data_IF_295043723718
#
_entry.id   IF_295043723718
#
_cell.length_a   1.000
_cell.length_b   1.000
_cell.length_c   1.000
_cell.angle_alpha   90.00
_cell.angle_beta   90.00
_cell.angle_gamma   90.00
#
_symmetry.space_group_name_H-M   'P 1'
#
loop_
_entity.id
_entity.type
_entity.pdbx_description
1 polymer ?
#
# COMPACT_ATOMS: atom_id res chain seq x y z
N UNK A 1 18.59 -13.04 16.80
CA UNK A 1 17.62 -12.41 16.48
C UNK A 1 16.97 -11.12 17.92
N UNK A 2 16.87 -12.23 18.83
CA UNK A 2 16.25 -11.43 19.51
C UNK A 2 16.72 -10.21 20.28
N UNK A 3 18.16 -10.60 20.46
CA UNK A 3 19.03 -9.25 21.09
C UNK A 3 19.27 -8.27 20.36
N UNK A 4 19.11 -8.61 18.84
CA UNK A 4 19.22 -7.34 17.92
C UNK A 4 17.63 -6.46 17.94
N UNK A 5 16.80 -7.22 18.15
CA UNK A 5 15.56 -6.22 18.21
C UNK A 5 15.65 -5.48 19.61
N UNK A 6 16.41 -6.17 20.54
CA UNK A 6 16.36 -4.85 21.91
C UNK A 6 17.33 -4.01 21.33
N UNK A 7 18.15 -4.34 20.19
CA UNK A 7 19.20 -3.56 20.31
C UNK A 7 19.14 -2.38 19.32
N UNK A 8 17.94 -2.52 18.39
CA UNK A 8 16.86 -1.81 17.51
C UNK A 8 16.46 -0.82 18.07
N UNK A 9 15.72 -1.53 19.27
CA UNK A 9 14.44 -0.51 19.69
C UNK A 9 14.72 -0.20 20.81
N UNK A 10 16.09 -0.04 21.86
CA UNK A 10 16.10 0.44 22.85
C UNK A 10 17.63 0.79 22.87
N UNK A 11 18.58 0.41 22.07
CA UNK A 11 20.13 0.45 22.00
C UNK A 11 20.16 1.57 20.52
N UNK A 12 19.38 2.08 20.19
CA UNK A 12 19.58 2.84 19.16
C UNK A 12 20.09 4.43 19.90
N UNK A 13 21.15 5.11 19.43
CA UNK A 13 21.63 6.42 19.40
C UNK A 13 21.65 6.91 18.46
N UNK A 14 20.64 8.47 18.56
CA UNK A 14 20.71 9.06 17.92
C UNK A 14 21.35 10.59 18.22
N UNK A 15 22.55 10.30 16.66
CA UNK A 15 23.44 11.26 16.42
C UNK A 15 23.04 12.16 15.07
N UNK A 16 23.27 13.32 15.69
CA UNK A 16 22.49 14.55 14.45
C UNK A 16 23.50 14.32 13.50
N UNK A 17 24.78 13.87 13.25
CA UNK A 17 24.71 13.88 11.98
C UNK A 17 24.90 12.63 10.84
N UNK A 18 24.47 11.69 11.40
CA UNK A 18 23.47 10.54 10.77
C UNK A 18 22.40 10.92 10.47
N UNK A 19 21.33 11.65 11.47
CA UNK A 19 20.08 12.15 11.13
C UNK A 19 20.13 12.88 9.67
N UNK A 20 21.30 14.01 9.88
CA UNK A 20 21.53 14.72 8.59
C UNK A 20 21.80 14.03 7.15
N UNK A 21 22.33 13.29 7.50
CA UNK A 21 22.82 12.27 6.36
C UNK A 21 21.93 11.20 5.76
N UNK A 22 21.15 11.03 6.73
CA UNK A 22 19.56 10.36 6.53
C UNK A 22 18.76 10.70 5.63
N UNK A 23 18.41 12.61 6.11
CA UNK A 23 17.75 13.51 5.61
C UNK A 23 17.79 13.89 4.36
N UNK A 24 19.31 14.13 3.96
CA UNK A 24 19.85 14.27 2.65
C UNK A 24 19.91 13.42 1.27
N UNK A 25 19.34 12.03 2.25
CA UNK A 25 19.29 10.21 1.57
C UNK A 25 17.53 11.14 1.22
N UNK A 26 16.75 10.67 2.21
CA UNK A 26 15.52 10.67 1.96
C UNK A 26 15.09 12.17 0.79
N UNK A 27 15.88 12.78 0.70
CA UNK A 27 15.71 14.08 -0.24
C UNK A 27 16.06 13.99 -1.83
N UNK A 28 17.16 13.69 -1.81
CA UNK A 28 17.25 12.81 -3.06
C UNK A 28 16.93 11.62 -3.71
N UNK A 29 16.34 10.35 -2.72
CA UNK A 29 15.67 9.58 -2.74
C UNK A 29 13.99 10.08 -3.64
N UNK A 30 13.45 11.69 -2.83
CA UNK A 30 12.66 12.08 -3.21
C UNK A 30 12.85 12.40 -4.41
N UNK A 31 13.86 13.38 -5.01
CA UNK A 31 14.40 13.63 -6.00
C UNK A 31 14.27 12.92 -7.37
N UNK A 32 14.58 11.55 -7.04
CA UNK A 32 14.59 10.34 -7.67
C UNK A 32 13.17 9.58 -8.37
N UNK A 33 12.29 9.74 -7.33
CA UNK A 33 10.54 9.39 -7.63
C UNK A 33 10.28 10.27 -8.24
N UNK A 34 10.33 12.02 -7.96
CA UNK A 34 9.72 12.54 -8.73
C UNK A 34 10.12 12.43 -10.24
N UNK A 35 11.57 12.05 -11.02
CA UNK A 35 11.77 11.60 -12.10
C UNK A 35 10.69 10.50 -12.70
N UNK A 36 9.91 9.54 -12.02
CA UNK A 36 9.27 8.28 -12.11
C UNK A 36 7.62 9.05 -12.13
N UNK A 37 7.34 8.67 -13.64
CA UNK A 37 5.97 9.01 -13.63
C UNK A 37 5.16 8.04 -13.20
N UNK A 38 5.55 6.87 -12.87
CA UNK A 38 4.15 5.76 -11.95
C UNK A 38 4.28 6.70 -10.28
N UNK A 39 5.21 7.04 -9.90
CA UNK A 39 5.91 7.41 -8.67
C UNK A 39 4.98 8.60 -8.40
N UNK A 40 5.44 9.75 -9.69
CA UNK A 40 4.59 10.62 -9.52
C UNK A 40 2.73 11.07 -9.57
N UNK A 41 2.41 9.94 -10.36
CA UNK A 41 0.71 9.55 -10.96
C UNK A 41 0.52 9.16 -9.65
N UNK A 42 0.89 8.22 -8.87
CA UNK A 42 0.36 7.87 -7.85
C UNK A 42 0.88 8.89 -6.35
N UNK A 43 1.43 9.37 -6.40
CA UNK A 43 1.49 10.78 -5.98
C UNK A 43 -0.08 11.68 -5.49
N UNK A 44 0.28 12.26 -6.77
CA UNK A 44 -1.01 12.98 -7.33
C UNK A 44 -2.60 12.15 -7.04
N UNK A 45 -2.55 10.73 -7.26
CA UNK A 45 -3.72 10.55 -7.17
C UNK A 45 -4.21 10.40 -5.25
N UNK A 46 -2.96 9.75 -4.72
CA UNK A 46 -3.28 9.91 -3.35
C UNK A 46 -3.51 11.10 -2.50
N UNK A 47 -2.88 12.38 -2.84
CA UNK A 47 -3.06 13.42 -2.53
C UNK A 47 -4.47 14.35 -2.78
N UNK A 48 -5.40 13.63 -4.28
CA UNK A 48 -6.41 13.71 -4.24
C UNK A 48 -7.27 13.13 -3.61
N UNK A 49 -7.28 11.90 -3.34
CA UNK A 49 -8.77 11.00 -2.66
C UNK A 49 -7.97 10.70 -1.24
N UNK A 50 -6.96 10.28 -0.49
CA UNK A 50 -7.08 10.68 0.60
C UNK A 50 -7.10 11.68 1.77
N UNK A 51 -7.12 11.70 2.98
CA UNK A 51 -6.95 12.36 3.72
C UNK A 51 -5.53 12.73 4.45
N UNK A 52 -5.56 14.07 4.98
CA UNK A 52 -4.15 14.29 5.01
C UNK A 52 -3.28 13.24 6.18
N UNK A 53 -3.94 12.84 7.12
CA UNK A 53 -3.55 12.50 8.20
C UNK A 53 -3.51 11.10 7.80
N UNK A 54 -3.78 10.49 6.52
CA UNK A 54 -3.72 8.78 6.14
C UNK A 54 -1.97 8.40 6.01
N UNK A 55 -1.69 7.28 5.91
CA UNK A 55 -0.56 6.68 6.00
C UNK A 55 -0.16 7.12 4.38
N UNK A 56 -1.19 7.06 3.28
CA UNK A 56 -1.16 7.57 1.87
C UNK A 56 0.02 8.66 2.15
N UNK A 57 0.21 9.59 2.97
CA UNK A 57 0.43 11.36 2.93
C UNK A 57 1.89 10.97 3.47
N UNK A 58 2.74 9.86 3.67
CA UNK A 58 4.06 9.15 3.98
C UNK A 58 5.02 8.90 2.80
N UNK A 59 4.61 9.00 1.63
CA UNK A 59 5.58 8.80 0.54
C UNK A 59 6.68 9.58 0.44
N UNK A 60 7.83 9.57 -0.25
CA UNK A 60 9.16 10.39 0.04
C UNK A 60 8.61 11.43 -1.17
N UNK A 61 7.96 11.89 -1.71
CA UNK A 61 7.48 12.82 -2.56
C UNK A 61 6.72 14.30 -1.93
N UNK A 62 5.64 13.30 -0.96
CA UNK A 62 5.10 13.72 0.38
C UNK A 62 5.56 14.79 1.11
N UNK A 63 6.67 13.87 1.73
CA UNK A 63 7.87 14.20 2.85
C UNK A 63 9.10 14.58 2.40
N UNK A 64 9.19 15.08 1.37
CA UNK A 64 10.33 16.17 0.98
C UNK A 64 10.07 17.18 1.52
N UNK A 65 9.04 17.89 1.89
CA UNK A 65 9.48 19.77 2.55
C UNK A 65 9.56 19.14 3.92
N UNK A 66 8.94 17.72 4.50
CA UNK A 66 9.04 17.64 5.86
C UNK A 66 11.24 17.45 6.12
N UNK A 67 10.88 16.30 5.04
CA UNK A 67 12.66 16.04 5.75
C UNK A 67 13.89 17.59 5.11
N UNK A 68 13.75 18.32 4.33
CA UNK A 68 14.28 19.77 4.25
C UNK A 68 13.85 20.43 5.28
N UNK A 69 12.61 20.16 6.16
CA UNK A 69 13.07 21.06 7.23
C UNK A 69 13.49 20.20 8.29
N UNK A 70 13.85 18.99 8.52
CA UNK A 70 14.40 18.15 9.90
C UNK A 70 15.45 18.60 9.06
N UNK A 71 16.44 18.66 7.80
CA UNK A 71 17.84 18.93 7.65
C UNK A 71 17.78 19.93 7.79
N UNK A 72 17.44 21.47 7.51
CA UNK A 72 17.81 22.11 8.22
C UNK A 72 17.77 22.30 9.62
N UNK A 73 16.33 21.99 10.50
CA UNK A 73 16.76 21.72 11.75
C UNK A 73 17.77 21.09 12.40
N UNK A 74 18.14 20.35 12.20
CA UNK A 74 19.20 19.64 12.35
C UNK A 74 20.78 19.97 12.45
N UNK A 75 20.78 21.26 11.82
CA UNK A 75 22.05 21.84 11.44
C UNK A 75 21.81 22.89 12.16
N UNK A 76 20.53 23.96 12.81
CA UNK A 76 20.49 25.06 13.53
C UNK A 76 20.09 24.93 14.61
N UNK A 77 19.62 23.27 15.05
CA UNK A 77 19.35 22.91 16.45
C UNK A 77 19.34 21.66 16.63
N UNK A 78 20.31 21.25 16.40
CA UNK A 78 20.51 19.55 16.72
C UNK A 78 20.11 18.81 17.95
N UNK A 79 20.30 19.44 18.78
CA UNK A 79 19.56 19.27 20.15
C UNK A 79 18.11 18.79 20.21
N UNK A 80 17.26 19.79 19.10
CA UNK A 80 15.58 19.97 19.54
C UNK A 80 15.69 18.44 18.66
N UNK A 81 16.02 18.23 17.04
CA UNK A 81 15.70 17.10 16.49
C UNK A 81 16.15 15.50 17.07
N UNK A 82 17.06 15.53 17.54
CA UNK A 82 17.33 14.50 18.63
C UNK A 82 16.51 14.33 19.93
N UNK A 83 15.87 15.37 20.78
CA UNK A 83 15.17 15.61 21.84
C UNK A 83 13.84 14.76 21.10
N UNK A 84 13.57 15.35 20.01
CA UNK A 84 12.24 14.61 18.96
C UNK A 84 11.91 13.32 18.93
N UNK A 85 13.24 12.84 18.46
CA UNK A 85 13.30 11.49 17.69
C UNK A 85 13.70 10.81 19.23
N UNK A 86 13.81 11.05 20.17
CA UNK A 86 13.80 10.52 21.89
C UNK A 86 12.83 10.30 22.46
N UNK A 87 12.00 11.16 22.02
CA UNK A 87 10.91 11.25 22.42
C UNK A 87 9.17 10.71 21.51
N UNK A 88 9.84 10.32 20.03
CA UNK A 88 9.66 9.47 19.51
C UNK A 88 9.60 7.59 20.04
N UNK A 89 10.52 8.00 20.17
CA UNK A 89 11.25 6.56 20.90
C UNK A 89 10.63 6.27 22.25
N UNK A 90 10.33 7.14 23.25
CA UNK A 90 9.36 6.82 24.21
C UNK A 90 8.32 6.71 23.84
N UNK A 91 7.76 7.26 23.12
CA UNK A 91 6.00 7.09 22.71
C UNK A 91 6.30 5.64 22.32
N UNK A 92 6.61 5.22 21.29
CA UNK A 92 6.89 4.41 20.72
C UNK A 92 7.03 2.78 21.89
N UNK A 93 7.90 3.22 22.42
CA UNK A 93 8.42 2.12 23.81
C UNK A 93 7.09 1.93 24.34
N UNK A 94 6.24 3.17 25.00
CA UNK A 94 5.47 2.80 25.74
C UNK A 94 4.06 2.77 25.19
N UNK A 95 3.93 2.76 23.89
CA UNK A 95 2.67 2.62 23.11
C UNK A 95 2.26 0.82 23.60
N UNK A 96 0.39 0.19 23.35
CA UNK A 96 0.25 -1.13 23.53
C UNK A 96 1.10 -1.43 22.11
N UNK A 97 1.56 -2.80 22.38
CA UNK A 97 2.33 -3.82 21.07
C UNK A 97 1.74 -5.16 21.18
N UNK A 98 1.49 -5.10 19.81
CA UNK A 98 0.62 -6.36 19.82
C UNK A 98 2.45 -7.50 18.94
N UNK A 99 2.15 -8.58 19.58
CA UNK A 99 3.31 -9.25 19.02
C UNK A 99 2.67 -10.45 18.80
N UNK A 100 2.94 -10.56 16.80
CA UNK A 100 2.89 -11.96 16.70
C UNK A 100 3.45 -12.88 16.27
N UNK A 101 3.77 -14.22 16.54
CA UNK A 101 4.67 -15.09 16.41
C UNK A 101 3.88 -16.13 15.27
N UNK A 102 5.03 -15.98 14.30
CA UNK A 102 4.64 -17.02 13.61
C UNK A 102 6.20 -18.84 13.77
N UNK A 103 5.80 -19.42 14.03
CA UNK A 103 6.80 -20.33 14.46
C UNK A 103 6.38 -21.97 14.87
N UNK A 104 7.22 -23.14 15.22
CA UNK A 104 6.30 -24.43 15.31
C UNK A 104 6.32 -23.64 17.02
N UNK A 105 5.11 -24.22 17.52
CA UNK A 105 4.58 -23.77 19.21
C UNK A 105 5.53 -24.76 20.16
N UNK A 106 5.72 -25.94 19.61
CA UNK A 106 6.17 -26.96 20.19
C UNK A 106 8.10 -26.72 20.69
N UNK A 107 8.59 -26.27 19.53
CA UNK A 107 10.24 -25.83 19.71
C UNK A 107 10.49 -24.31 20.77
N UNK A 108 9.10 -23.43 20.52
CA UNK A 108 9.83 -22.57 20.59
C UNK A 108 9.18 -21.88 22.41
N UNK A 109 7.69 -22.38 22.43
CA UNK A 109 7.07 -21.73 23.61
C UNK A 109 7.82 -21.96 25.28
N UNK A 110 8.48 -22.86 25.55
CA UNK A 110 9.29 -22.84 26.09
C UNK A 110 10.47 -21.67 26.93
N UNK A 111 11.05 -20.93 25.94
CA UNK A 111 11.69 -19.90 25.86
C UNK A 111 11.17 -18.64 25.24
N UNK A 112 9.93 -18.64 25.07
CA UNK A 112 9.12 -17.32 24.83
C UNK A 112 9.13 -16.42 25.79
N UNK A 113 8.70 -16.58 27.38
CA UNK A 113 8.15 -15.40 28.10
C UNK A 113 9.34 -14.80 28.37
N UNK A 114 10.59 -15.70 28.62
CA UNK A 114 12.12 -15.25 29.26
C UNK A 114 12.18 -14.16 28.50
N UNK A 115 12.58 -14.58 26.77
CA UNK A 115 13.18 -13.71 25.87
C UNK A 115 12.56 -12.37 25.45
N UNK A 116 11.38 -12.37 25.53
CA UNK A 116 10.67 -11.04 25.12
C UNK A 116 10.34 -10.39 26.70
N UNK A 117 10.76 -11.12 27.71
CA UNK A 117 10.27 -10.08 29.05
C UNK A 117 10.70 -8.40 29.00
N UNK A 118 11.76 -8.02 28.41
CA UNK A 118 12.03 -6.69 28.51
C UNK A 118 10.66 -5.71 27.52
N UNK A 119 9.87 -6.42 26.40
CA UNK A 119 9.02 -5.70 25.93
C UNK A 119 7.95 -5.60 27.69
N UNK A 120 7.68 -6.44 28.15
CA UNK A 120 6.35 -6.03 28.88
C UNK A 120 7.35 -5.79 30.57
N UNK A 121 8.25 -6.18 31.15
CA UNK A 121 8.87 -5.68 32.39
C UNK A 121 8.94 -3.88 32.74
N UNK A 122 9.83 -3.50 31.91
CA UNK A 122 10.16 -2.10 32.13
C UNK A 122 8.81 -1.18 31.55
N UNK A 123 7.30 -1.27 31.36
CA UNK A 123 6.75 -0.55 30.94
C UNK A 123 6.15 0.50 32.29
N UNK A 124 6.31 1.71 31.76
CA UNK A 124 5.13 2.59 32.74
C UNK A 124 3.86 2.59 31.82
N UNK A 125 2.66 1.74 32.32
CA UNK A 125 1.48 1.29 31.54
C UNK A 125 0.72 3.27 32.16
N UNK A 126 1.14 4.05 31.11
CA UNK A 126 0.03 4.94 31.54
C UNK A 126 -1.18 5.33 30.24
N UNK A 127 -1.32 4.75 29.27
CA UNK A 127 -1.76 4.26 28.13
C UNK A 127 -2.89 3.72 28.45
N UNK A 128 -3.92 4.42 27.74
CA UNK A 128 -5.18 3.33 27.69
C UNK A 128 -5.72 2.73 26.86
N UNK A 129 -5.53 1.28 26.89
CA UNK A 129 -5.79 0.35 26.00
C UNK A 129 -6.82 0.46 24.96
N UNK A 130 -6.41 1.22 23.84
CA UNK A 130 -6.77 1.32 22.85
C UNK A 130 -7.47 0.10 22.33
N UNK A 131 -8.87 -0.42 22.25
CA UNK A 131 -9.66 -1.19 22.16
C UNK A 131 -9.77 -2.01 20.43
N UNK A 132 -9.38 -1.08 19.91
CA UNK A 132 -10.04 -1.34 18.38
C UNK A 132 -9.11 -0.65 17.46
N UNK A 133 -7.99 -1.05 17.64
CA UNK A 133 -6.70 -0.74 15.82
C UNK A 133 -7.67 -1.52 14.94
N UNK A 134 -8.83 -1.15 14.00
CA UNK A 134 -9.38 -1.82 12.78
C UNK A 134 -9.07 -0.71 11.63
N UNK A 135 -9.06 -1.66 10.69
CA UNK A 135 -9.25 -0.83 9.03
C UNK A 135 -10.70 -0.55 8.75
N UNK A 136 -11.09 0.19 8.54
CA UNK A 136 -12.66 0.27 8.11
C UNK A 136 -12.72 0.43 6.40
N UNK A 137 -12.60 -0.21 5.58
CA UNK A 137 -12.78 0.23 3.70
C UNK A 137 -13.61 1.70 3.82
N UNK A 138 -12.37 1.78 3.34
CA UNK A 138 -12.80 3.67 2.52
C UNK A 138 -12.70 4.83 4.22
N UNK A 139 -12.07 4.30 4.71
CA UNK A 139 -12.01 5.45 5.90
C UNK A 139 -11.41 6.77 5.74
N UNK A 140 -10.28 6.31 4.87
CA UNK A 140 -9.09 7.08 4.67
C UNK A 140 -9.57 8.06 3.33
N UNK A 141 -10.82 7.69 2.49
CA UNK A 141 -11.06 8.19 1.21
C UNK A 141 -12.01 9.63 1.48
N UNK A 142 -11.96 10.54 0.69
CA UNK A 142 -12.20 11.79 0.54
C UNK A 142 -13.46 11.75 -0.53
N UNK A 143 -14.29 10.86 -0.32
CA UNK A 143 -15.52 11.19 -1.38
C UNK A 143 -15.88 12.43 -2.15
N UNK A 144 -15.74 13.37 -1.71
CA UNK A 144 -15.94 14.56 -2.69
C UNK A 144 -15.10 15.05 -3.45
N UNK A 145 -13.65 14.52 -3.59
CA UNK A 145 -12.95 14.66 -4.60
C UNK A 145 -12.48 13.82 -5.81
N UNK A 146 -13.69 13.16 -6.41
CA UNK A 146 -14.06 11.98 -6.76
C UNK A 146 -14.71 13.20 -8.45
N UNK A 147 -14.51 12.64 -9.67
CA UNK A 147 -15.02 13.28 -11.09
C UNK A 147 -13.74 14.79 -11.29
N UNK A 148 -12.87 14.81 -10.01
CA UNK A 148 -11.86 16.12 -10.83
C UNK A 148 -11.05 15.11 -11.34
N UNK A 149 -9.91 15.80 -12.41
CA UNK A 149 -8.97 15.50 -13.21
C UNK A 149 -7.60 16.23 -12.52
N UNK A 150 -6.69 15.42 -12.77
CA UNK A 150 -5.07 16.47 -12.56
C UNK A 150 -3.93 15.58 -13.69
N UNK A 151 -3.08 16.38 -14.00
CA UNK A 151 -2.30 16.47 -15.15
C UNK A 151 -0.81 17.17 -14.41
N UNK A 152 -0.25 16.26 -14.41
CA UNK A 152 0.96 16.97 -14.43
C UNK A 152 2.39 16.76 -15.46
N UNK A 153 3.27 17.37 -15.74
CA UNK A 153 4.45 16.81 -16.86
C UNK A 153 5.43 16.47 -15.96
N UNK A 154 5.98 15.73 -16.54
CA UNK A 154 7.19 15.16 -15.82
C UNK A 154 8.40 15.00 -16.74
N UNK A 155 9.27 15.90 -16.78
CA UNK A 155 9.98 16.03 -17.69
C UNK A 155 11.06 14.95 -17.80
N UNK A 156 11.05 13.72 -17.16
CA UNK A 156 12.39 12.84 -17.55
C UNK A 156 11.58 11.07 -17.97
N UNK A 157 10.56 11.18 -18.00
CA UNK A 157 10.08 9.90 -18.89
C UNK A 157 9.45 10.42 -20.06
N UNK A 158 9.67 9.43 -21.10
CA UNK A 158 8.98 9.94 -22.79
C UNK A 158 7.70 9.02 -22.67
N UNK A 159 7.21 8.72 -21.37
CA UNK A 159 5.89 7.37 -21.40
C UNK A 159 5.05 8.41 -20.68
N UNK A 160 3.40 8.50 -20.88
CA UNK A 160 2.62 9.15 -20.19
C UNK A 160 2.33 7.69 -18.95
N UNK A 161 1.44 8.12 -18.37
CA UNK A 161 0.84 6.94 -16.66
C UNK A 161 -0.37 8.12 -16.63
N UNK A 162 -1.42 6.42 -16.58
CA UNK A 162 -2.99 7.17 -15.73
C UNK A 162 -3.35 6.25 -15.17
N UNK A 163 -4.50 6.48 -14.05
CA UNK A 163 -4.60 6.16 -13.04
C UNK A 163 -5.85 6.88 -12.73
N UNK A 164 -7.02 6.27 -13.03
CA UNK A 164 -8.83 7.02 -12.80
C UNK A 164 -9.25 5.78 -11.69
N UNK A 165 -9.88 6.14 -10.66
CA UNK A 165 -10.26 5.70 -9.39
C UNK A 165 -11.89 6.22 -9.12
N UNK A 166 -12.58 4.96 -9.23
CA UNK A 166 -14.36 5.44 -8.62
C UNK A 166 -14.50 5.14 -7.03
N UNK A 167 -15.61 5.54 -7.07
CA UNK A 167 -15.97 4.91 -5.61
C UNK A 167 -16.36 3.63 -5.94
N UNK A 168 -15.90 2.50 -5.03
CA UNK A 168 -17.09 1.11 -4.96
C UNK A 168 -17.10 0.64 -4.02
N UNK A 169 -18.37 1.13 -3.69
CA UNK A 169 -18.45 0.66 -1.95
C UNK A 169 -19.09 -0.88 -2.33
N UNK A 170 -19.00 -1.97 -1.39
CA UNK A 170 -19.14 -3.20 -1.37
C UNK A 170 -19.42 -3.43 0.25
N UNK A 171 -20.08 -4.82 0.51
CA UNK A 171 -19.88 -6.02 1.27
C UNK A 171 -19.02 -6.67 1.47
N UNK A 172 -18.11 -6.60 2.04
CA UNK A 172 -17.21 -7.80 2.21
C UNK A 172 -17.68 -9.43 2.13
N UNK A 173 -16.94 -10.22 1.25
CA UNK A 173 -17.67 -11.53 0.67
C UNK A 173 -19.13 -11.11 0.24
N UNK A 174 -19.81 -10.02 -0.36
CA UNK A 174 -20.81 -10.06 -1.12
C UNK A 174 -20.65 -10.96 -2.63
N UNK A 175 -21.46 -11.55 -2.86
CA UNK A 175 -21.83 -11.61 -4.12
C UNK A 175 -21.25 -10.87 -5.56
N UNK A 176 -21.49 -9.39 -4.94
CA UNK A 176 -21.32 -8.64 -5.98
C UNK A 176 -20.04 -7.92 -6.02
N UNK A 177 -19.45 -8.15 -4.83
CA UNK A 177 -17.73 -7.35 -4.76
C UNK A 177 -16.82 -8.56 -5.33
N UNK A 178 -17.42 -10.22 -5.36
CA UNK A 178 -16.67 -11.02 -5.76
C UNK A 178 -16.94 -11.19 -7.36
N UNK A 179 -17.71 -11.07 -7.78
CA UNK A 179 -18.71 -10.23 -9.17
C UNK A 179 -17.67 -9.30 -9.88
N UNK A 180 -17.88 -8.20 -9.46
CA UNK A 180 -16.72 -7.37 -9.88
C UNK A 180 -15.03 -7.91 -10.34
N UNK A 181 -14.89 -8.16 -8.91
CA UNK A 181 -13.35 -8.54 -8.90
C UNK A 181 -13.35 -10.14 -10.19
N UNK A 182 -14.04 -10.86 -10.45
CA UNK A 182 -14.04 -11.15 -11.43
C UNK A 182 -14.19 -11.08 -13.00
N UNK A 183 -14.53 -9.77 -12.81
CA UNK A 183 -15.06 -9.36 -13.87
C UNK A 183 -13.50 -7.83 -14.39
N UNK A 184 -13.19 -7.79 -13.23
CA UNK A 184 -11.81 -7.21 -13.23
C UNK A 184 -10.64 -7.83 -13.69
N UNK A 185 -10.81 -9.22 -13.30
CA UNK A 185 -9.80 -9.92 -14.01
C UNK A 185 -9.84 -10.34 -14.80
N UNK A 186 -11.17 -11.13 -15.70
CA UNK A 186 -11.29 -11.06 -16.78
C UNK A 186 -10.54 -10.09 -18.04
N UNK A 187 -10.91 -8.84 -17.80
CA UNK A 187 -11.24 -7.97 -18.67
C UNK A 187 -9.01 -7.94 -18.52
N UNK A 188 -8.65 -7.74 -17.04
CA UNK A 188 -7.26 -7.46 -17.17
C UNK A 188 -6.24 -8.53 -17.08
N UNK A 189 -6.52 -10.15 -16.65
CA UNK A 189 -5.56 -11.22 -17.19
C UNK A 189 -4.74 -11.37 -18.05
N UNK A 190 -3.12 -11.97 -17.89
CA UNK A 190 -2.62 -11.76 -18.79
C UNK A 190 -3.10 -12.49 -20.03
N UNK A 191 -2.63 -12.29 -21.38
CA UNK A 191 -3.07 -12.63 -22.88
C UNK A 191 -4.37 -12.92 -23.10
N UNK A 192 -5.13 -11.65 -21.61
CA UNK A 192 -6.49 -11.90 -21.95
C UNK A 192 -7.10 -10.55 -22.69
N UNK A 193 -8.15 -10.04 -22.69
CA UNK A 193 -8.58 -8.88 -23.73
C UNK A 193 -7.89 -7.68 -24.09
N UNK A 194 -8.09 -6.66 -22.47
CA UNK A 194 -7.21 -6.10 -22.45
C UNK A 194 -5.20 -5.78 -22.77
N UNK A 195 -5.03 -6.68 -22.19
CA UNK A 195 -3.58 -7.09 -22.81
C UNK A 195 -3.36 -7.48 -24.38
N UNK A 196 -4.09 -8.26 -24.57
CA UNK A 196 -4.06 -8.06 -26.39
C UNK A 196 -4.49 -7.15 -26.96
N UNK A 197 -5.41 -6.03 -26.77
CA UNK A 197 -5.46 -4.89 -27.65
C UNK A 197 -4.67 -3.93 -27.23
N UNK A 198 -4.57 -3.57 -26.08
CA UNK A 198 -3.76 -3.11 -25.22
C UNK A 198 -2.05 -2.85 -25.67
N UNK A 199 -1.64 -4.33 -25.05
CA UNK A 199 -0.22 -4.41 -24.93
C UNK A 199 0.44 -5.13 -26.19
N UNK A 200 -0.44 -5.54 -26.60
CA UNK A 200 -0.29 -6.65 -27.78
C UNK A 200 -0.07 -6.06 -28.97
N UNK A 201 -0.98 -4.58 -28.98
CA UNK A 201 -0.81 -3.77 -30.40
C UNK A 201 0.49 -2.62 -29.96
N UNK A 202 0.83 -2.61 -28.77
CA UNK A 202 1.76 -1.76 -28.77
C UNK A 202 1.13 -0.81 -27.95
N UNK A 203 0.50 0.12 -27.74
CA UNK A 203 -0.30 1.18 -27.10
C UNK A 203 0.50 1.42 -25.91
N UNK A 204 0.33 0.37 -25.05
CA UNK A 204 1.30 0.75 -23.51
C UNK A 204 2.01 -0.40 -23.16
N UNK A 205 2.83 -0.54 -21.94
CA UNK A 205 3.43 -1.65 -21.47
C UNK A 205 2.06 -2.05 -20.52
N UNK A 206 1.35 -1.63 -19.74
CA UNK A 206 0.61 -2.24 -19.18
C UNK A 206 -0.81 -1.40 -19.09
N UNK A 207 -1.70 -2.25 -18.98
CA UNK A 207 -3.23 -1.95 -18.73
C UNK A 207 -4.04 -3.12 -17.83
N UNK A 208 -4.48 -2.39 -16.31
CA UNK A 208 -5.39 -2.86 -15.70
C UNK A 208 -6.46 -2.40 -14.91
N UNK A 209 -7.32 -2.81 -14.56
CA UNK A 209 -8.65 -2.98 -13.72
C UNK A 209 -8.59 -3.57 -12.98
N UNK A 210 -8.32 -2.69 -11.09
CA UNK A 210 -7.78 -3.32 -9.79
C UNK A 210 -9.60 -2.58 -9.22
N UNK A 211 -9.21 -3.68 -8.10
CA UNK A 211 -10.32 -3.87 -6.88
C UNK A 211 -9.80 -3.64 -5.95
N UNK A 212 -9.78 -2.01 -5.54
CA UNK A 212 -9.03 -1.95 -4.21
C UNK A 212 -10.23 -2.32 -3.10
N UNK A 213 -10.01 -3.42 -2.40
CA UNK A 213 -10.99 -4.00 -1.18
C UNK A 213 -10.30 -2.56 -0.24
N UNK A 214 -9.57 -2.10 0.44
CA UNK A 214 -9.44 -1.70 1.61
C UNK A 214 -9.99 0.06 1.33
N UNK A 215 -9.75 0.54 0.17
CA UNK A 215 -9.86 1.77 0.25
C UNK A 215 -11.85 1.59 -0.44
N UNK A 216 -12.02 0.69 -0.62
CA UNK A 216 -13.43 0.79 -1.84
C UNK A 216 -13.23 2.06 -2.76
N UNK A 217 -12.57 1.50 -3.99
CA UNK A 217 -12.21 1.96 -5.11
C UNK A 217 -12.01 1.06 -6.67
N UNK A 218 -12.48 0.73 -7.21
CA UNK A 218 -12.35 0.49 -8.51
C UNK A 218 -10.98 1.78 -9.38
N UNK A 219 -10.49 0.80 -9.70
CA UNK A 219 -9.02 1.95 -10.35
C UNK A 219 -9.54 1.00 -11.68
N UNK A 220 -8.82 1.97 -12.72
CA UNK A 220 -8.28 1.75 -14.30
C UNK A 220 -6.76 2.18 -14.20
N UNK A 221 -5.92 1.75 -14.55
CA UNK A 221 -4.87 2.55 -14.80
C UNK A 221 -4.03 1.37 -16.40
N UNK A 222 -2.93 2.92 -17.07
CA UNK A 222 -1.95 2.71 -17.76
C UNK A 222 -1.46 2.65 -17.98
N UNK A 223 -0.05 1.90 -17.45
CA UNK A 223 1.10 2.23 -17.65
C UNK A 223 1.84 1.91 -18.93
N UNK A 224 2.81 3.02 -18.93
CA UNK A 224 3.89 3.43 -20.14
C UNK A 224 3.76 3.43 -21.33
N UNK A 225 2.28 4.94 -21.96
CA UNK A 225 2.01 4.67 -23.11
C UNK A 225 2.66 5.88 -23.46
N UNK A 226 2.97 5.95 -25.10
CA UNK A 226 3.83 7.04 -25.66
C UNK A 226 1.81 7.83 -26.11
N UNK A 227 1.15 6.73 -26.43
CA UNK A 227 0.02 7.13 -27.18
C UNK A 227 -1.32 6.72 -26.03
N UNK A 228 -0.94 7.64 -25.03
CA UNK A 228 -2.01 7.49 -23.94
C UNK A 228 -3.72 7.99 -24.02
N UNK A 229 -3.94 8.67 -24.65
CA UNK A 229 -5.46 8.79 -25.65
C UNK A 229 -6.00 7.93 -26.22
N UNK A 230 -4.73 7.08 -27.50
CA UNK A 230 -5.51 5.94 -28.12
C UNK A 230 -5.16 4.51 -27.46
N UNK A 231 -4.62 4.96 -26.21
CA UNK A 231 -4.37 3.22 -25.14
C UNK A 231 -6.20 3.40 -24.50
N UNK A 232 -6.21 4.94 -24.03
CA UNK A 232 -7.87 5.29 -23.28
C UNK A 232 -8.75 4.64 -24.17
N UNK A 233 -8.87 5.13 -25.26
CA UNK A 233 -9.87 5.25 -26.47
C UNK A 233 -10.27 3.59 -27.38
N UNK A 234 -8.81 2.85 -27.23
CA UNK A 234 -9.38 1.32 -27.31
C UNK A 234 -9.44 0.44 -26.26
N UNK A 235 -8.72 0.61 -24.82
CA UNK A 235 -9.33 0.12 -24.12
C UNK A 235 -10.74 0.02 -23.57
N UNK A 236 -11.22 1.76 -23.42
CA UNK A 236 -12.85 2.08 -23.28
C UNK A 236 -13.87 0.73 -24.46
N UNK A 237 -13.67 0.97 -25.48
CA UNK A 237 -13.89 -0.04 -26.20
C UNK A 237 -14.32 -1.13 -26.30
N UNK A 238 -13.16 -1.81 -26.07
CA UNK A 238 -12.76 -3.21 -25.47
C UNK A 238 -13.91 -3.53 -24.61
N UNK A 239 -14.05 -2.76 -23.20
CA UNK A 239 -14.61 -3.31 -22.18
C UNK A 239 -16.03 -3.01 -22.33
N UNK A 240 -16.35 -2.30 -23.29
CA UNK A 240 -17.44 -1.88 -23.56
C UNK A 240 -18.12 -2.66 -24.01
N UNK A 241 -17.50 -3.84 -25.53
CA UNK A 241 -17.70 -4.88 -26.48
C UNK A 241 -18.29 -6.10 -25.42
N UNK A 242 -17.26 -6.38 -24.51
CA UNK A 242 -16.90 -7.82 -23.38
C UNK A 242 -18.55 -7.43 -22.79
N UNK A 243 -19.21 -6.87 -22.34
CA UNK A 243 -20.31 -6.30 -22.06
C UNK A 243 -21.55 -6.94 -22.56
N UNK A 244 -21.34 -6.93 -24.44
CA UNK A 244 -22.15 -7.45 -25.17
C UNK A 244 -21.97 -8.98 -25.10
N UNK A 245 -20.91 -9.83 -25.34
CA UNK A 245 -20.32 -11.02 -25.56
C UNK A 245 -19.32 -11.17 -24.91
N UNK A 246 -19.54 -11.93 -23.72
CA UNK A 246 -18.45 -12.25 -22.66
C UNK A 246 -18.16 -14.18 -23.58
N UNK A 247 -16.44 -13.93 -23.92
CA UNK A 247 -16.00 -15.08 -24.09
C UNK A 247 -16.10 -16.07 -22.94
N UNK A 248 -16.47 -17.07 -23.27
CA UNK A 248 -16.67 -18.53 -21.95
C UNK A 248 -15.37 -18.94 -22.01
N UNK A 249 -14.68 -19.18 -22.62
CA UNK A 249 -13.35 -19.56 -22.37
C UNK A 249 -12.30 -19.15 -21.23
N UNK A 250 -12.26 -17.79 -21.79
CA UNK A 250 -11.43 -16.83 -20.87
C UNK A 250 -12.09 -16.64 -19.72
N UNK A 251 -13.57 -16.13 -19.51
CA UNK A 251 -13.83 -16.60 -18.07
C UNK A 251 -13.61 -17.33 -17.32
N UNK A 252 -13.55 -18.92 -18.07
CA UNK A 252 -13.45 -19.23 -17.29
C UNK A 252 -11.77 -19.66 -16.89
N UNK A 253 -11.02 -19.39 -17.65
CA UNK A 253 -9.40 -18.89 -17.38
C UNK A 253 -9.53 -18.00 -16.02
N UNK A 254 -10.40 -16.75 -16.14
CA UNK A 254 -10.47 -15.74 -15.28
C UNK A 254 -10.72 -16.24 -13.92
N UNK A 255 -11.51 -17.18 -13.69
CA UNK A 255 -12.35 -17.88 -12.50
C UNK A 255 -10.78 -18.40 -11.76
N UNK A 256 -10.14 -19.32 -13.10
CA UNK A 256 -8.68 -19.70 -12.28
C UNK A 256 -7.38 -19.02 -11.88
N UNK A 257 -7.53 -17.87 -12.75
CA UNK A 257 -6.46 -16.88 -11.98
C UNK A 257 -6.90 -15.82 -11.11
N UNK A 258 -8.15 -15.48 -10.76
CA UNK A 258 -8.33 -15.08 -10.25
C UNK A 258 -8.28 -16.17 -8.32
N UNK A 259 -8.68 -17.55 -8.73
CA UNK A 259 -8.88 -18.44 -7.26
C UNK A 259 -6.85 -18.43 -7.22
N UNK A 260 -6.25 -18.68 -8.25
CA UNK A 260 -4.18 -18.33 -8.29
C UNK A 260 -4.09 -17.09 -7.72
N UNK A 261 -4.52 -15.84 -7.93
CA UNK A 261 -4.66 -14.73 -7.57
C UNK A 261 -4.38 -14.68 -5.73
N UNK A 262 -5.70 -15.23 -5.38
CA UNK A 262 -5.94 -15.11 -3.96
C UNK A 262 -4.98 -16.38 -3.08
N UNK A 263 -4.73 -17.35 -3.45
CA UNK A 263 -3.84 -18.67 -3.49
C UNK A 263 -2.72 -18.11 -2.83
N UNK A 264 -1.99 -17.04 -4.27
CA UNK A 264 -0.90 -16.56 -4.60
C UNK A 264 -0.41 -15.35 -2.71
N UNK A 265 -1.48 -14.77 -3.05
CA UNK A 265 -1.29 -13.61 -1.30
C UNK A 265 -0.85 -14.98 -0.18
N UNK A 266 -0.87 -16.22 -0.50
CA UNK A 266 -0.23 -16.70 1.26
C UNK A 266 0.63 -18.67 0.69
N UNK A 267 1.44 -17.34 -0.34
CA UNK A 267 1.98 -18.53 -1.18
C UNK A 267 3.59 -19.01 0.08
N UNK A 268 4.04 -18.19 1.16
CA UNK A 268 4.60 -18.03 2.04
C UNK A 268 4.08 -18.20 3.59
N UNK A 269 5.16 -18.84 4.26
CA UNK A 269 4.51 -18.61 5.91
C UNK A 269 4.01 -16.93 5.93
N UNK A 270 5.13 -16.15 5.79
CA UNK A 270 5.08 -14.97 6.33
C UNK A 270 3.87 -13.97 5.55
N UNK A 271 3.17 -14.73 4.27
CA UNK A 271 2.47 -13.80 4.11
C UNK A 271 0.88 -14.18 4.22
N UNK A 272 1.30 -15.49 4.64
CA UNK A 272 -0.21 -16.31 5.05
C UNK A 272 -0.56 -15.46 6.67
N UNK A 273 0.62 -15.39 7.32
CA UNK A 273 0.84 -14.77 9.30
C UNK A 273 0.19 -13.27 8.93
N UNK A 274 1.14 -12.73 7.88
CA UNK A 274 0.34 -11.12 7.80
C UNK A 274 -0.89 -11.18 6.81
N UNK A 275 -1.74 -11.88 6.31
CA UNK A 275 -3.05 -12.35 5.76
C UNK A 275 -3.99 -12.50 6.87
N UNK A 276 -3.35 -13.08 7.78
CA UNK A 276 -4.30 -13.67 8.93
C UNK A 276 -4.39 -12.44 9.96
N UNK A 277 -3.50 -11.76 10.29
CA UNK A 277 -3.14 -10.15 11.07
C UNK A 277 -4.21 -9.38 10.41
N UNK A 278 -3.99 -9.01 9.05
CA UNK A 278 -4.77 -8.17 8.39
C UNK A 278 -6.23 -8.61 7.98
N UNK A 279 -6.75 -10.05 8.30
CA UNK A 279 -8.05 -10.46 8.53
C UNK A 279 -8.55 -10.32 10.25
N UNK A 280 -8.01 -10.05 10.84
CA UNK A 280 -7.99 -9.80 12.31
C UNK A 280 -8.40 -7.96 12.57
N UNK A 281 -7.40 -7.48 11.54
CA UNK A 281 -8.08 -5.54 11.31
C UNK A 281 -9.41 -5.60 10.66
N UNK A 282 -9.70 -6.10 9.84
CA UNK A 282 -10.81 -6.27 9.06
C UNK A 282 -12.05 -6.87 9.54
N UNK A 283 -11.82 -7.43 10.96
CA UNK A 283 -12.74 -8.10 11.43
C UNK A 283 -13.42 -9.52 11.00
N UNK A 284 -12.70 -10.12 9.84
CA UNK A 284 -13.34 -11.32 8.95
C UNK A 284 -13.18 -12.10 10.21
N UNK A 285 -14.03 -13.08 9.39
CA UNK A 285 -13.85 -14.86 10.12
C UNK A 285 -12.50 -15.84 10.15
N UNK A 286 -12.55 -16.18 10.79
CA UNK A 286 -10.92 -17.02 10.57
C UNK A 286 -11.44 -18.27 9.59
N UNK A 287 -12.47 -18.17 8.87
CA UNK A 287 -12.49 -19.12 7.99
C UNK A 287 -13.12 -18.36 6.58
N UNK A 288 -12.70 -16.66 6.24
CA UNK A 288 -13.22 -15.87 4.96
C UNK A 288 -12.52 -16.61 3.78
N UNK A 289 -11.26 -16.81 3.64
CA UNK A 289 -10.49 -17.09 2.70
C UNK A 289 -10.03 -19.04 2.67
N UNK A 290 -10.39 -19.40 3.75
CA UNK A 290 -10.20 -21.03 3.96
C UNK A 290 -11.63 -21.83 3.64
#
# INVERSE_FOLDING_TARGET
MLSWLTTFVRGIIFEAERVKVTAQSLIADADEEKRDGCEMQNALLHTALFHKDSNYMCGLVQLEEFHKNVLMLTKENPTYVIDKLEKLREALMNAPINLHIICNTEKIMPFLPTSFAWLYRDRKFNCELSRNFRNLPGESVIYDNFGKQRVIAVGSTESSFLKQSIPFKYQLGSKEGLAVQLIAQYLSQMEGTLFKAIRGNGLAYGVDIEVDMDNELLSFSIYRSSQLEQAYEEAKKVVFNEFEHVDEDEFEAAKRSLVSKIVQTEDTVINAAHRAIFNEFRELPSQFWR
#
